data_IF_422670788846
#
_entry.id   IF_422670788846
#
_cell.length_a   1.000
_cell.length_b   1.000
_cell.length_c   1.000
_cell.angle_alpha   90.00
_cell.angle_beta   90.00
_cell.angle_gamma   90.00
#
_symmetry.space_group_name_H-M   'P 1'
#
loop_
_entity.id
_entity.type
_entity.pdbx_description
1 polymer ?
#
# COMPACT_ATOMS: atom_id res chain seq x y z
N UNK A 1 -12.18 -9.16 -9.60
CA UNK A 1 -11.69 -8.27 -8.51
C UNK A 1 -10.93 -8.52 -8.07
N UNK A 2 -9.77 -7.12 -7.74
CA UNK A 2 -8.77 -6.91 -6.85
C UNK A 2 -8.59 -6.04 -5.82
N UNK A 3 -8.16 -6.35 -4.59
CA UNK A 3 -8.09 -5.17 -3.46
C UNK A 3 -7.11 -5.51 -2.50
N UNK A 4 -7.56 -4.69 -1.37
CA UNK A 4 -6.80 -4.99 -0.40
C UNK A 4 -7.45 -4.82 1.34
N UNK A 5 -7.03 -4.84 2.21
CA UNK A 5 -7.38 -4.07 3.60
C UNK A 5 -6.66 -4.74 4.34
N UNK A 6 -6.50 -3.15 5.67
CA UNK A 6 -5.66 -3.10 6.72
C UNK A 6 -6.49 -2.36 7.68
N UNK A 7 -6.34 -3.30 8.88
CA UNK A 7 -7.15 -2.51 10.10
C UNK A 7 -6.07 -3.16 11.18
N UNK A 8 -5.69 -1.98 12.20
CA UNK A 8 -5.24 -2.04 13.10
C UNK A 8 -5.82 -2.46 14.38
N UNK A 9 -6.12 -3.88 14.81
CA UNK A 9 -7.45 -4.75 15.41
C UNK A 9 -6.86 -4.55 16.75
N UNK A 10 -5.03 -4.28 16.99
CA UNK A 10 -4.26 -4.07 18.36
C UNK A 10 -3.22 -3.94 18.48
N UNK A 11 -2.69 -3.69 19.91
CA UNK A 11 -1.33 -2.55 19.63
C UNK A 11 -0.28 -3.43 19.27
N UNK A 12 -0.56 -4.53 19.28
CA UNK A 12 0.61 -5.94 19.07
C UNK A 12 2.20 -5.53 17.93
N UNK A 13 1.21 -5.25 16.70
CA UNK A 13 1.95 -5.25 15.73
C UNK A 13 2.54 -3.56 15.91
N UNK A 14 1.94 -2.59 16.19
CA UNK A 14 2.19 -1.53 16.57
C UNK A 14 3.76 -1.31 17.57
N UNK A 15 3.66 -2.27 18.50
CA UNK A 15 4.76 -2.46 19.44
C UNK A 15 5.91 -2.66 18.81
N UNK A 16 5.87 -3.97 17.83
CA UNK A 16 6.64 -4.90 17.24
C UNK A 16 7.84 -3.67 16.22
N UNK A 17 6.73 -2.40 15.75
CA UNK A 17 7.22 -1.84 14.85
C UNK A 17 7.83 -0.79 15.63
N UNK A 18 7.47 -0.56 16.87
CA UNK A 18 7.73 0.99 17.01
C UNK A 18 9.74 0.46 17.76
N UNK A 19 9.52 -0.76 18.43
CA UNK A 19 10.75 -1.11 18.91
C UNK A 19 11.91 -1.75 17.73
N UNK A 20 11.70 -1.83 16.53
CA UNK A 20 12.22 -2.20 15.56
C UNK A 20 12.77 -0.44 14.81
N UNK A 21 12.05 1.02 15.30
CA UNK A 21 12.49 1.98 14.56
C UNK A 21 11.54 2.38 13.37
N UNK A 22 10.76 1.93 13.06
CA UNK A 22 10.26 1.53 12.13
C UNK A 22 8.95 2.49 11.62
N UNK A 23 8.47 3.47 12.96
CA UNK A 23 7.26 4.02 13.33
C UNK A 23 7.48 5.68 13.31
N UNK A 24 7.46 6.55 12.75
CA UNK A 24 7.66 8.26 13.49
C UNK A 24 6.73 8.36 14.65
N UNK A 25 7.32 8.52 15.27
CA UNK A 25 7.13 9.23 16.91
C UNK A 25 5.65 10.29 17.42
N UNK A 26 5.84 10.88 16.36
CA UNK A 26 4.73 12.03 15.75
C UNK A 26 3.67 11.54 14.75
N UNK A 27 3.67 9.58 14.50
CA UNK A 27 2.29 9.12 13.89
C UNK A 27 2.47 9.69 12.27
N UNK A 28 3.26 10.49 11.75
CA UNK A 28 2.76 11.08 10.32
C UNK A 28 4.05 10.32 9.08
N UNK A 29 3.36 10.15 8.30
CA UNK A 29 4.55 10.14 7.15
C UNK A 29 4.87 11.79 6.80
N UNK A 30 6.01 11.60 6.96
CA UNK A 30 6.63 12.76 6.33
C UNK A 30 7.01 12.87 4.88
N UNK A 31 6.38 12.40 3.43
CA UNK A 31 7.52 11.96 2.74
C UNK A 31 8.16 12.72 1.84
N UNK A 32 9.34 12.51 2.04
CA UNK A 32 10.71 13.22 0.85
C UNK A 32 11.06 14.44 1.99
N UNK A 33 10.58 14.77 3.05
CA UNK A 33 11.48 15.65 4.12
C UNK A 33 12.44 15.31 4.88
N UNK A 34 13.28 16.25 5.13
CA UNK A 34 14.51 15.81 5.21
C UNK A 34 14.59 15.84 7.05
N UNK A 35 12.98 16.37 7.68
CA UNK A 35 12.79 15.65 9.12
C UNK A 35 12.16 13.79 9.03
N UNK A 36 11.89 13.52 7.93
CA UNK A 36 11.36 11.76 7.66
C UNK A 36 12.03 11.13 9.09
N UNK A 37 11.79 10.38 10.03
CA UNK A 37 11.89 9.93 10.93
C UNK A 37 11.15 8.49 11.04
N UNK A 38 10.28 8.06 9.91
CA UNK A 38 9.65 6.93 10.36
C UNK A 38 8.26 6.82 8.97
N UNK A 39 7.36 5.59 9.64
CA UNK A 39 6.22 6.27 8.99
C UNK A 39 4.85 6.51 9.76
N UNK A 40 3.83 6.60 9.41
CA UNK A 40 2.62 6.72 10.53
C UNK A 40 1.62 5.65 9.34
N UNK A 41 1.20 5.06 10.52
CA UNK A 41 0.39 3.88 10.52
C UNK A 41 -1.42 4.31 10.09
N UNK A 42 -1.88 3.26 9.60
CA UNK A 42 -3.12 3.56 8.51
C UNK A 42 -4.23 2.63 8.75
N UNK A 43 -5.74 2.64 8.66
CA UNK A 43 -6.58 2.00 8.01
C UNK A 43 -6.98 1.87 6.87
N UNK A 44 -7.52 0.75 6.32
CA UNK A 44 -8.50 1.46 4.93
C UNK A 44 -8.80 -0.03 4.09
N UNK A 45 -9.98 -0.02 3.72
CA UNK A 45 -10.24 -1.06 2.54
C UNK A 45 -10.53 -0.41 0.84
N UNK A 46 -9.93 -1.44 -0.30
CA UNK A 46 -10.43 -0.84 -1.09
C UNK A 46 -10.48 -1.98 -2.46
N UNK A 47 -11.10 -2.07 -3.41
CA UNK A 47 -11.49 -2.85 -4.75
C UNK A 47 -11.25 -2.11 -5.70
N UNK A 48 -11.31 -2.52 -6.55
CA UNK A 48 -11.01 -2.00 -8.43
C UNK A 48 -11.77 -3.66 -8.90
N UNK A 49 -12.70 -3.21 -9.91
CA UNK A 49 -13.38 -4.25 -10.63
C UNK A 49 -12.26 -4.39 -11.78
N UNK A 50 -11.76 -4.94 -12.03
CA UNK A 50 -10.62 -5.61 -13.47
C UNK A 50 -11.20 -6.19 -14.81
N UNK A 51 -11.33 -5.50 -16.24
CA UNK A 51 -12.47 -6.03 -17.06
C UNK A 51 -11.33 -5.26 -18.19
N UNK A 52 -10.98 -6.26 -19.29
CA UNK A 52 -10.47 -6.45 -20.61
C UNK A 52 -10.96 -4.90 -20.91
N UNK A 53 -10.11 -4.20 -21.42
CA UNK A 53 -10.62 -2.60 -22.19
C UNK A 53 -11.97 -2.82 -23.41
N UNK A 54 -11.60 -4.07 -24.07
CA UNK A 54 -11.97 -4.13 -25.16
C UNK A 54 -13.70 -4.76 -24.59
N UNK A 55 -13.81 -5.65 -23.77
CA UNK A 55 -15.19 -6.31 -23.32
C UNK A 55 -15.89 -4.83 -22.33
N UNK A 56 -14.80 -4.05 -21.21
CA UNK A 56 -15.72 -2.58 -21.22
C UNK A 56 -16.06 -1.83 -21.89
N UNK A 57 -15.32 -1.36 -23.11
CA UNK A 57 -15.75 -0.58 -24.06
C UNK A 57 -17.47 -1.40 -24.72
N UNK A 58 -16.95 -2.37 -24.96
CA UNK A 58 -18.34 -3.52 -25.66
C UNK A 58 -19.60 -2.92 -24.81
N UNK A 59 -19.25 -3.04 -23.26
CA UNK A 59 -20.62 -3.31 -22.48
C UNK A 59 -20.86 -2.43 -22.12
N UNK A 60 -20.26 -0.95 -22.60
CA UNK A 60 -20.25 0.39 -22.01
C UNK A 60 -20.40 1.00 -20.48
N UNK A 61 -19.25 0.06 -20.60
CA UNK A 61 -18.80 0.57 -18.80
C UNK A 61 -18.23 1.80 -18.37
N UNK A 62 -17.81 2.71 -17.30
CA UNK A 62 -17.19 3.83 -17.04
C UNK A 62 -15.44 2.95 -16.93
N UNK A 63 -14.73 3.28 -17.69
CA UNK A 63 -13.50 3.30 -17.57
C UNK A 63 -12.98 3.83 -16.90
N UNK A 64 -12.37 4.13 -15.54
CA UNK A 64 -11.76 4.62 -14.58
C UNK A 64 -10.00 4.94 -15.07
N UNK A 65 -9.35 4.09 -15.31
CA UNK A 65 -8.01 3.99 -15.90
C UNK A 65 -7.66 2.87 -16.81
N UNK A 66 -6.76 2.80 -17.40
CA UNK A 66 -6.24 1.85 -18.10
C UNK A 66 -4.94 0.89 -17.67
N UNK A 67 -4.76 -0.33 -16.94
CA UNK A 67 -3.29 -1.11 -16.22
C UNK A 67 -3.09 -1.42 -17.68
N UNK A 68 -1.74 -0.92 -18.30
CA UNK A 68 -0.94 -1.68 -19.11
C UNK A 68 -0.15 -2.47 -19.01
N UNK A 69 0.60 -2.97 -17.88
CA UNK A 69 1.49 -3.74 -17.26
C UNK A 69 1.53 -3.98 -16.01
N UNK A 70 2.02 -4.89 -15.08
CA UNK A 70 2.64 -4.72 -13.81
C UNK A 70 3.65 -6.08 -13.63
N UNK A 71 4.66 -5.56 -12.71
CA UNK A 71 5.68 -7.21 -12.36
C UNK A 71 5.44 -7.08 -10.84
N UNK A 72 6.21 -7.96 -10.31
CA UNK A 72 6.44 -8.69 -8.95
C UNK A 72 8.23 -9.11 -9.08
N UNK A 73 9.01 -8.24 -8.39
CA UNK A 73 9.89 -9.46 -7.55
C UNK A 73 10.02 -9.29 -6.13
N UNK A 74 11.25 -9.75 -6.05
CA UNK A 74 12.11 -9.49 -4.26
C UNK A 74 13.66 -9.45 -4.74
N UNK A 75 13.97 -8.76 -4.13
CA UNK A 75 15.13 -7.54 -3.83
C UNK A 75 16.62 -8.87 -3.60
N UNK A 76 16.29 -9.90 -3.21
CA UNK A 76 17.44 -11.13 -3.33
C UNK A 76 18.13 -10.73 -1.53
N UNK A 77 19.63 -10.82 -1.50
CA UNK A 77 19.96 -10.67 0.12
C UNK A 77 20.55 -9.33 0.16
N UNK A 78 20.04 -8.33 1.13
CA UNK A 78 20.57 -7.04 1.29
C UNK A 78 21.32 -7.04 2.43
N UNK A 79 21.65 -5.46 2.88
CA UNK A 79 22.58 -5.64 4.50
C UNK A 79 21.79 -5.86 5.62
N UNK A 80 20.70 -6.38 5.60
CA UNK A 80 19.56 -6.34 6.37
C UNK A 80 18.55 -5.16 7.45
N UNK A 81 17.84 -5.30 8.54
CA UNK A 81 17.54 -4.85 9.47
C UNK A 81 18.41 -4.99 10.54
#
# INVERSE_FOLDING_TARGET
>A
LAGGVSALIGPGLTRVLDVAGATAPDGRCKTFDDAADGYGRGEGAGVVVLKRLADAVRDGDRVLAVVRGGAVAQDGRTVGI
#
